data_IF_771341003799
#
_entry.id   IF_771341003799
#
_cell.length_a   1.000
_cell.length_b   1.000
_cell.length_c   1.000
_cell.angle_alpha   90.00
_cell.angle_beta   90.00
_cell.angle_gamma   90.00
#
_symmetry.space_group_name_H-M   'P 1'
#
loop_
_entity.id
_entity.type
_entity.pdbx_description
1 polymer ?
#
# COMPACT_ATOMS: atom_id res chain seq x y z
N UNK A 1 6.69 11.42 18.03
CA UNK A 1 6.85 12.58 17.28
C UNK A 1 5.92 11.05 15.69
N UNK A 2 4.62 11.50 15.90
CA UNK A 2 3.75 10.94 14.63
C UNK A 2 4.54 11.07 13.16
N UNK A 3 5.10 10.74 12.30
CA UNK A 3 5.81 10.69 11.13
C UNK A 3 3.94 10.73 10.49
N UNK A 4 3.92 12.21 9.52
CA UNK A 4 2.62 12.23 8.43
C UNK A 4 2.85 12.10 7.53
N UNK A 5 2.24 10.39 7.06
CA UNK A 5 2.60 10.37 5.68
C UNK A 5 2.67 11.14 4.67
N UNK A 6 3.21 11.34 3.64
CA UNK A 6 3.37 12.55 2.39
C UNK A 6 2.46 11.81 1.22
N UNK A 7 2.26 12.13 0.97
CA UNK A 7 1.81 12.09 -0.79
C UNK A 7 2.57 11.38 -1.45
N UNK A 8 3.01 10.61 -2.57
CA UNK A 8 4.04 10.17 -3.05
C UNK A 8 4.26 10.89 -4.57
N UNK A 9 2.96 11.00 -4.82
CA UNK A 9 2.45 12.51 -5.58
C UNK A 9 2.83 13.62 -5.73
N UNK A 10 2.78 14.65 -5.02
CA UNK A 10 3.23 15.75 -4.42
C UNK A 10 4.52 15.79 -3.97
N UNK A 11 5.18 14.42 -3.39
CA UNK A 11 6.74 14.72 -3.21
C UNK A 11 7.64 14.70 -4.44
N UNK A 12 7.26 14.27 -5.34
CA UNK A 12 7.86 14.17 -6.57
C UNK A 12 7.84 15.67 -7.56
N UNK A 13 6.52 16.19 -6.97
CA UNK A 13 6.57 17.86 -7.47
C UNK A 13 6.92 18.84 -6.69
N UNK A 14 7.77 18.09 -5.56
CA UNK A 14 8.41 18.81 -4.50
C UNK A 14 7.21 19.58 -3.51
N UNK A 15 6.30 19.31 -3.10
CA UNK A 15 5.10 19.55 -2.13
C UNK A 15 5.09 18.64 -1.45
N UNK A 16 5.11 18.97 -0.11
CA UNK A 16 4.74 17.80 1.51
C UNK A 16 3.59 17.80 1.78
N UNK A 17 2.73 17.72 0.76
CA UNK A 17 1.17 17.37 1.65
C UNK A 17 1.43 16.43 2.10
N UNK A 18 0.32 16.13 2.95
CA UNK A 18 -0.24 14.69 3.87
C UNK A 18 -1.02 14.06 3.16
N UNK A 19 -0.79 12.54 3.16
CA UNK A 19 -1.83 11.50 2.57
C UNK A 19 -2.95 11.37 3.15
N UNK A 20 -3.95 10.93 2.38
CA UNK A 20 -5.27 10.56 3.50
C UNK A 20 -5.55 9.44 2.85
N UNK A 21 -5.60 8.35 1.66
CA UNK A 21 -5.61 7.72 1.10
C UNK A 21 -4.58 6.70 0.91
N UNK A 22 -4.68 5.88 0.86
CA UNK A 22 -3.42 4.36 -0.34
C UNK A 22 -4.18 3.81 -1.27
N UNK A 23 -3.22 4.46 -2.61
CA UNK A 23 -3.90 3.58 -4.02
C UNK A 23 -3.27 2.11 -4.23
N UNK A 24 -4.30 0.91 -4.15
CA UNK A 24 -3.47 -0.36 -4.32
C UNK A 24 -2.95 -0.36 -5.16
N UNK A 25 -3.56 0.13 -6.69
CA UNK A 25 -3.26 -0.50 -8.03
C UNK A 25 -1.73 0.00 -8.51
N UNK A 26 -1.64 1.50 -7.23
CA UNK A 26 0.06 1.95 -7.55
C UNK A 26 0.92 1.44 -6.34
N UNK A 27 0.13 1.35 -5.38
CA UNK A 27 0.80 1.14 -4.10
C UNK A 27 1.28 2.10 -3.58
N UNK A 28 0.77 3.09 -3.30
CA UNK A 28 1.58 4.77 -3.16
C UNK A 28 0.15 5.57 -2.19
N UNK A 29 0.85 6.54 -1.27
CA UNK A 29 0.44 6.84 -0.25
C UNK A 29 -0.63 8.44 -1.13
N UNK A 30 -1.55 8.90 -1.47
CA UNK A 30 -1.62 10.13 -1.84
C UNK A 30 -2.80 10.89 -0.89
N UNK A 31 -2.71 12.20 -1.53
CA UNK A 31 -3.44 13.33 -0.85
C UNK A 31 -5.43 12.96 -1.27
N UNK A 32 -6.13 13.92 -1.34
CA UNK A 32 -7.47 13.97 -1.37
C UNK A 32 -7.40 14.56 -3.05
N UNK A 33 -6.31 15.38 -3.82
CA UNK A 33 -6.49 15.59 -4.79
C UNK A 33 -5.83 14.78 -5.60
N UNK A 34 -4.89 13.98 -5.54
CA UNK A 34 -4.65 12.93 -6.14
C UNK A 34 -5.41 11.52 -7.06
N UNK A 35 -5.73 11.16 -5.03
CA UNK A 35 -7.30 10.50 -5.05
C UNK A 35 -8.33 10.56 -5.56
N UNK A 36 -8.82 12.22 -6.41
CA UNK A 36 -9.74 12.27 -7.09
C UNK A 36 -9.17 12.37 -8.85
N UNK A 37 -8.07 12.42 -8.60
CA UNK A 37 -7.05 12.21 -10.16
C UNK A 37 -7.32 10.74 -10.79
N UNK A 38 -7.03 9.87 -9.71
CA UNK A 38 -6.76 8.19 -9.89
C UNK A 38 -8.39 7.61 -9.79
N UNK A 39 -9.67 8.21 -9.58
CA UNK A 39 -10.35 7.57 -9.60
C UNK A 39 -11.22 8.03 -11.19
N UNK A 40 -10.23 9.12 -12.05
CA UNK A 40 -11.06 9.78 -12.68
C UNK A 40 -9.84 8.79 -13.91
N UNK A 41 -9.33 7.97 -13.69
CA UNK A 41 -8.60 7.16 -14.74
C UNK A 41 -9.21 5.84 -15.56
N UNK A 42 -8.61 5.23 -16.57
CA UNK A 42 -9.68 4.56 -17.42
C UNK A 42 -8.41 3.15 -17.54
N UNK A 43 -8.89 2.32 -16.63
CA UNK A 43 -9.52 2.00 -16.12
C UNK A 43 -9.31 3.15 -14.67
N UNK A 44 -10.32 3.11 -13.66
CA UNK A 44 -10.28 4.16 -12.26
C UNK A 44 -9.63 3.26 -11.49
N UNK A 45 -8.64 3.34 -10.54
CA UNK A 45 -7.17 2.63 -9.64
C UNK A 45 -8.52 2.45 -8.57
N UNK A 46 -8.30 1.30 -7.48
CA UNK A 46 -8.89 1.80 -6.03
C UNK A 46 -8.43 2.18 -5.25
N UNK A 47 -8.64 3.00 -4.28
CA UNK A 47 -8.60 3.96 -3.33
C UNK A 47 -9.10 3.82 -2.49
N UNK A 48 -8.29 3.28 -1.46
CA UNK A 48 -8.57 3.09 0.28
C UNK A 48 -7.92 3.94 1.62
N UNK A 49 -9.46 4.67 1.72
CA UNK A 49 -8.76 5.75 2.81
C UNK A 49 -7.89 5.39 4.69
N UNK A 50 -6.81 6.10 4.55
CA UNK A 50 -5.95 5.82 5.36
C UNK A 50 -6.84 5.72 6.68
N UNK A 51 -7.62 6.15 6.94
CA UNK A 51 -8.72 6.07 8.27
C UNK A 51 -9.20 4.41 8.34
N UNK A 52 -9.36 4.23 7.51
CA UNK A 52 -10.04 2.66 7.16
C UNK A 52 -8.94 1.56 7.39
N UNK A 53 -7.49 1.60 7.26
CA UNK A 53 -6.35 1.05 6.98
C UNK A 53 -5.81 1.38 8.42
N UNK A 54 -6.21 1.80 8.86
CA UNK A 54 -5.54 1.98 10.63
C UNK A 54 -6.62 1.75 11.75
N UNK A 55 -8.09 1.47 11.66
CA UNK A 55 -8.80 0.53 11.72
C UNK A 55 -8.65 -1.07 11.74
N UNK A 56 -8.21 -1.28 10.26
CA UNK A 56 -7.75 -2.56 10.16
C UNK A 56 -6.99 -3.24 10.06
N UNK A 57 -6.23 -2.94 11.89
CA UNK A 57 -5.07 -2.96 12.01
C UNK A 57 -3.88 -2.99 11.90
N UNK A 58 -2.74 -2.76 11.79
CA UNK A 58 -1.51 -2.86 11.81
C UNK A 58 -0.41 -3.26 10.93
N UNK A 59 -1.31 -4.59 10.62
CA UNK A 59 -0.81 -5.56 9.48
C UNK A 59 -0.99 -4.89 7.83
N UNK A 60 -1.77 -3.80 7.63
CA UNK A 60 -1.56 -3.30 6.15
C UNK A 60 -0.45 -2.44 6.12
N UNK A 61 0.09 -1.86 7.34
CA UNK A 61 0.79 -0.50 7.17
C UNK A 61 2.21 -0.97 6.79
N UNK A 62 2.42 -2.26 6.49
CA UNK A 62 3.82 -2.78 6.00
C UNK A 62 4.06 -2.80 4.17
N UNK A 63 2.54 -2.37 3.32
CA UNK A 63 2.85 -2.12 1.98
C UNK A 63 3.60 -1.35 1.40
N UNK A 64 4.47 -0.70 1.87
CA UNK A 64 5.83 -0.25 1.30
C UNK A 64 7.20 -1.07 1.53
N UNK A 65 6.76 -2.39 2.06
CA UNK A 65 8.17 -3.40 2.29
C UNK A 65 8.04 -4.13 1.59
N UNK A 66 9.23 -4.17 0.26
CA UNK A 66 9.48 -4.95 -0.64
C UNK A 66 9.80 -6.45 -0.15
N UNK A 67 9.47 -7.85 -0.67
CA UNK A 67 9.75 -8.48 -0.35
C UNK A 67 11.22 -9.08 -0.42
N UNK A 68 11.77 -9.83 0.81
CA UNK A 68 13.17 -9.93 1.10
C UNK A 68 13.50 -10.88 0.13
N UNK A 69 13.30 -11.75 -0.29
CA UNK A 69 13.52 -12.75 -0.77
C UNK A 69 13.01 -12.39 -2.25
N UNK A 70 11.77 -11.68 -2.85
CA UNK A 70 11.72 -11.46 -4.42
C UNK A 70 11.81 -9.99 -4.75
N UNK A 71 12.74 -9.95 -4.85
CA UNK A 71 13.91 -7.70 -5.09
C UNK A 71 12.46 -7.53 -6.40
N UNK A 72 11.99 -6.33 -5.34
CA UNK A 72 10.50 -5.39 -6.19
C UNK A 72 9.59 -5.64 -6.04
N UNK A 73 9.09 -6.95 -5.30
CA UNK A 73 8.04 -7.23 -5.66
C UNK A 73 7.28 -6.66 -4.08
N UNK A 74 6.13 -6.00 -4.27
CA UNK A 74 5.39 -5.54 -3.06
C UNK A 74 5.13 -6.56 -1.82
N UNK A 75 5.38 -6.74 -0.73
CA UNK A 75 4.71 -7.53 -0.09
C UNK A 75 2.90 -6.74 -0.27
N UNK A 76 1.99 -7.55 -0.09
CA UNK A 76 0.29 -7.49 -0.13
C UNK A 76 -0.22 -8.11 0.20
N UNK A 77 -0.03 -9.23 1.01
CA UNK A 77 -0.81 -10.09 1.49
C UNK A 77 -0.30 -10.27 3.34
N UNK A 78 -1.07 -10.82 3.83
CA UNK A 78 -0.74 -11.33 5.46
C UNK A 78 -1.29 -12.46 5.63
N UNK A 79 -0.59 -13.77 6.57
CA UNK A 79 -0.56 -14.55 6.80
C UNK A 79 -1.11 -14.79 7.84
N UNK A 80 -2.13 -15.08 8.14
CA UNK A 80 -2.76 -15.52 9.64
C UNK A 80 -1.85 -16.74 10.64
N UNK A 81 -1.13 -17.94 9.93
CA UNK A 81 -1.17 -19.46 10.43
C UNK A 81 0.21 -18.87 10.59
N UNK A 82 0.91 -18.33 9.61
CA UNK A 82 2.60 -18.32 9.81
C UNK A 82 3.08 -16.64 10.60
N UNK A 83 2.20 -15.55 10.76
CA UNK A 83 2.40 -14.20 11.27
C UNK A 83 2.92 -13.72 10.26
N UNK A 84 2.89 -14.19 9.20
CA UNK A 84 4.26 -13.17 8.21
C UNK A 84 3.81 -12.66 7.11
N UNK A 85 3.97 -11.65 6.33
CA UNK A 85 3.72 -10.52 5.24
C UNK A 85 4.27 -11.03 4.08
N UNK A 86 3.65 -11.28 2.96
CA UNK A 86 4.08 -12.14 1.73
C UNK A 86 3.65 -11.18 0.82
N UNK A 87 4.55 -11.41 -0.15
CA UNK A 87 4.19 -11.10 -2.05
C UNK A 87 3.56 -12.09 -2.72
N UNK A 88 2.97 -11.99 -3.86
CA UNK A 88 2.55 -12.87 -4.90
C UNK A 88 2.67 -13.48 -4.64
N UNK A 89 4.50 -13.63 -5.29
CA UNK A 89 5.44 -14.65 -5.62
C UNK A 89 5.59 -15.41 -3.68
N UNK A 90 5.56 -14.60 -2.58
CA UNK A 90 5.56 -15.79 -1.32
C UNK A 90 4.65 -16.61 -1.64
N UNK A 91 3.06 -15.87 -1.68
CA UNK A 91 1.90 -16.53 -1.87
C UNK A 91 1.92 -18.01 -2.79
N UNK A 92 2.70 -17.76 -3.70
CA UNK A 92 2.38 -18.56 -4.61
C UNK A 92 3.14 -19.96 -4.11
N UNK A 93 4.54 -19.74 -3.91
CA UNK A 93 5.68 -20.66 -3.55
C UNK A 93 5.67 -20.94 -2.21
N UNK A 94 5.49 -20.21 -1.07
CA UNK A 94 5.90 -20.75 -0.03
C UNK A 94 4.27 -20.91 0.63
N UNK A 95 2.53 -20.68 0.43
CA UNK A 95 1.73 -21.42 0.83
C UNK A 95 1.31 -22.28 0.07
N UNK A 96 1.66 -23.07 -1.19
CA UNK A 96 1.54 -24.20 -1.95
C UNK A 96 1.30 -25.44 -1.19
N UNK A 97 -0.06 -25.50 -0.75
CA UNK A 97 -0.85 -26.83 0.07
C UNK A 97 0.11 -27.37 0.87
N UNK A 98 -1.01 -27.32 2.43
CA UNK A 98 -0.71 -27.66 3.53
C UNK A 98 -2.63 -28.20 3.82
#
# INVERSE_FOLDING_TARGET
MTDRALCAGCERDGDNTSAGSWCSDCGELVCNACAKFHKKLSPPHAIVPIDQIQNLNSTLLDLSRKCEYHTGQKIVFFCSQHDCLLCDSCMSESHERG
#
